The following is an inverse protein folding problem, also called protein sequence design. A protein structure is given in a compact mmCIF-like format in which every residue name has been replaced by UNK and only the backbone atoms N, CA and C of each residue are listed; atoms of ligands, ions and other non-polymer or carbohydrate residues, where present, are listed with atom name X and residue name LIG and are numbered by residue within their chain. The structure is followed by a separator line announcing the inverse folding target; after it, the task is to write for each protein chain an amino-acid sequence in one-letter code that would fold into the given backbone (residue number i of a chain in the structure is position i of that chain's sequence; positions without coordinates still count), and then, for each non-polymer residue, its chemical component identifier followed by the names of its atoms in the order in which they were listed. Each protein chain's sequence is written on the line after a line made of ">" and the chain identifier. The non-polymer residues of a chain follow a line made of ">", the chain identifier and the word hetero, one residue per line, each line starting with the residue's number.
data_IF_978167264297
#
_entry.id   IF_978167264297
#
_cell.length_a   1.000
_cell.length_b   1.000
_cell.length_c   1.000
_cell.angle_alpha   90.00
_cell.angle_beta   90.00
_cell.angle_gamma   90.00
#
_symmetry.space_group_name_H-M   'P 1'
#
loop_
_entity.id
_entity.type
_entity.pdbx_description
1 polymer ?
#
# COMPACT_ATOMS: atom_id res chain seq x y z
N UNK A 1 -10.49 -8.13 -2.18
CA UNK A 1 -10.39 -6.72 -1.94
C UNK A 1 -10.85 -5.10 -2.07
N UNK A 2 -11.16 -4.73 -1.06
CA UNK A 2 -12.14 -3.51 -1.78
C UNK A 2 -11.30 -2.66 -1.00
N UNK A 3 -11.37 -1.40 -2.09
CA UNK A 3 -10.88 -0.06 -1.61
C UNK A 3 -12.02 0.88 -0.71
N UNK A 4 -11.85 1.05 0.44
CA UNK A 4 -13.27 1.78 1.40
C UNK A 4 -12.65 3.54 1.03
N UNK A 5 -11.89 3.68 0.54
CA UNK A 5 -11.23 5.56 0.38
C UNK A 5 -9.97 5.41 -0.51
N UNK A 6 -9.50 6.33 -1.08
CA UNK A 6 -8.39 6.21 -1.70
C UNK A 6 -8.03 7.76 -1.94
N UNK A 7 -6.75 8.10 -1.00
CA UNK A 7 -6.40 9.89 -0.97
C UNK A 7 -4.77 10.25 -1.86
N UNK A 8 -4.82 10.89 -2.73
CA UNK A 8 -4.46 11.29 -4.00
C UNK A 8 -3.12 12.81 -3.28
N UNK A 9 -1.83 13.24 -3.25
CA UNK A 9 -1.28 14.49 -3.39
C UNK A 9 -0.45 14.32 -4.31
N UNK A 10 -0.86 14.50 -5.92
CA UNK A 10 -0.21 14.81 -6.84
C UNK A 10 0.71 15.90 -6.52
N UNK A 11 1.05 16.90 -5.60
CA UNK A 11 2.11 17.75 -5.63
C UNK A 11 3.32 16.66 -4.85
N UNK A 12 3.07 16.50 -4.09
CA UNK A 12 4.18 15.55 -3.40
C UNK A 12 4.32 14.33 -3.62
N UNK A 13 3.54 13.67 -4.49
CA UNK A 13 3.60 12.43 -4.86
C UNK A 13 3.08 11.03 -3.65
N UNK A 14 2.22 12.02 -2.66
CA UNK A 14 1.81 10.38 -1.73
C UNK A 14 0.59 10.53 -2.14
N UNK A 15 0.27 8.95 -1.88
CA UNK A 15 -1.36 8.38 -2.11
C UNK A 15 -1.40 7.01 -0.55
N UNK A 16 -2.57 7.19 -0.62
CA UNK A 16 -2.90 5.80 0.67
C UNK A 16 -4.22 5.25 0.12
N UNK A 17 -4.06 4.56 0.12
CA UNK A 17 -5.04 2.95 0.31
C UNK A 17 -5.99 2.61 1.41
N UNK A 18 -7.16 3.35 1.48
CA UNK A 18 -7.79 2.13 2.58
C UNK A 18 -8.55 0.96 2.24
N UNK A 19 -8.03 0.04 2.59
CA UNK A 19 -8.64 -1.73 2.56
C UNK A 19 -9.17 -2.16 3.58
N UNK A 20 -9.34 -1.45 5.16
CA UNK A 20 -9.90 -2.13 6.28
C UNK A 20 -10.45 -0.76 6.63
N UNK A 21 -11.16 -1.43 8.30
CA UNK A 21 -11.72 -0.23 8.99
C UNK A 21 -10.82 -0.58 10.58
N UNK A 22 -11.34 0.43 11.89
CA UNK A 22 -10.70 -0.09 13.03
C UNK A 22 -9.55 1.18 13.11
N UNK A 23 -8.78 0.81 13.60
CA UNK A 23 -7.55 1.81 14.46
C UNK A 23 -6.09 0.93 14.03
N UNK A 24 -5.37 1.52 13.52
CA UNK A 24 -4.02 1.42 13.25
C UNK A 24 -3.50 0.67 14.83
N UNK A 25 -2.65 -0.35 14.02
CA UNK A 25 -2.11 -0.74 15.43
C UNK A 25 -0.42 -0.38 15.17
N UNK A 26 0.00 -0.95 13.88
CA UNK A 26 1.49 -1.27 13.69
C UNK A 26 1.42 -1.13 12.32
N UNK A 27 2.95 -0.77 11.98
CA UNK A 27 3.26 -0.31 10.37
C UNK A 27 4.17 -1.62 10.13
N UNK A 28 4.18 -2.14 8.81
CA UNK A 28 4.85 -2.43 8.01
C UNK A 28 6.04 -1.45 7.52
N UNK A 29 6.98 -1.49 7.33
CA UNK A 29 8.06 -0.68 6.25
C UNK A 29 8.38 -1.97 5.28
N UNK A 30 7.58 -1.93 4.14
CA UNK A 30 8.06 -2.72 2.68
C UNK A 30 9.39 -2.85 2.55
N UNK A 31 9.23 -0.91 2.27
CA UNK A 31 11.08 -0.17 1.73
C UNK A 31 10.60 0.94 2.27
N UNK A 32 11.77 2.18 1.90
CA UNK A 32 11.59 3.69 2.37
C UNK A 32 10.26 4.03 1.76
N UNK A 33 9.74 4.01 0.40
CA UNK A 33 8.51 4.43 -0.14
C UNK A 33 7.04 3.77 -0.02
N UNK A 34 7.35 2.23 0.86
CA UNK A 34 5.79 1.84 0.95
C UNK A 34 5.72 1.10 2.16
N UNK A 35 4.42 1.63 2.72
CA UNK A 35 3.93 1.40 4.24
C UNK A 35 2.68 0.42 4.08
N UNK A 36 2.58 -0.25 4.73
CA UNK A 36 1.42 -1.17 4.99
C UNK A 36 0.97 -1.06 6.67
N UNK A 37 -0.04 -0.60 7.48
CA UNK A 37 -0.85 -0.43 8.05
C UNK A 37 -1.57 -1.20 8.03
N UNK A 38 -1.42 -2.67 9.83
CA UNK A 38 -1.72 -3.36 10.09
C UNK A 38 -2.67 -2.73 11.27
N UNK A 39 -4.50 -3.47 11.35
CA UNK A 39 -5.03 -2.41 12.27
C UNK A 39 -5.38 -3.84 13.79
N UNK A 40 -5.69 -3.22 14.82
CA UNK A 40 -5.74 -4.12 15.62
C UNK A 40 -6.44 -5.54 15.95
N UNK A 41 -6.56 -5.97 14.58
CA UNK A 41 -7.70 -7.36 14.36
C UNK A 41 -6.58 -7.76 13.44
N UNK A 42 -4.74 -7.37 13.65
CA UNK A 42 -4.38 -8.03 12.77
C UNK A 42 -4.60 -7.97 11.02
N UNK A 43 -5.75 -7.46 10.37
CA UNK A 43 -5.88 -7.23 9.28
C UNK A 43 -5.24 -5.74 8.36
N UNK A 44 -5.40 -5.79 7.15
CA UNK A 44 -4.36 -4.79 7.18
C UNK A 44 -5.48 -3.66 6.63
N UNK A 45 -5.22 -2.46 7.15
CA UNK A 45 -5.16 -1.54 7.36
C UNK A 45 -5.58 -0.62 6.22
N UNK A 46 -4.51 -0.28 5.73
CA UNK A 46 -4.25 0.42 4.06
C UNK A 46 -2.73 0.30 4.14
N UNK A 47 -2.71 1.16 2.66
CA UNK A 47 -1.06 0.92 1.65
C UNK A 47 -0.72 2.46 1.46
N UNK A 48 0.30 3.14 2.21
CA UNK A 48 1.21 3.81 1.93
C UNK A 48 1.76 4.11 0.85
N UNK A 49 1.82 5.12 0.40
CA UNK A 49 2.95 4.99 -1.51
C UNK A 49 3.67 6.63 -1.12
N UNK A 50 4.65 6.80 -0.99
CA UNK A 50 5.37 7.90 -0.26
C UNK A 50 6.44 8.82 -1.86
N UNK A 51 6.06 8.07 -2.74
CA UNK A 51 6.57 8.67 -4.25
C UNK A 51 5.43 7.52 -5.69
N UNK A 52 5.34 8.30 -6.18
CA UNK A 52 4.72 7.49 -7.37
C UNK A 52 5.67 6.68 -8.26
N UNK A 53 7.10 6.72 -7.98
CA UNK A 53 8.05 5.16 -8.75
C UNK A 53 7.43 4.13 -8.02
N UNK A 54 6.99 4.23 -6.52
CA UNK A 54 7.07 3.17 -5.92
C UNK A 54 5.66 2.04 -6.40
N UNK A 55 4.67 3.07 -6.89
CA UNK A 55 3.60 2.40 -7.61
C UNK A 55 3.98 1.38 -9.09
N UNK A 56 5.38 1.36 -9.60
CA UNK A 56 5.88 0.21 -10.25
C UNK A 56 6.91 -0.47 -9.99
N UNK A 57 6.74 -0.97 -8.87
CA UNK A 57 8.02 -1.57 -8.11
C UNK A 57 6.83 -3.42 -8.51
N UNK A 58 7.72 -3.94 -9.65
CA UNK A 58 7.00 -5.15 -9.44
C UNK A 58 7.02 -6.63 -8.20
N UNK A 59 6.30 -7.22 -8.53
CA UNK A 59 6.16 -8.47 -7.16
C UNK A 59 7.42 -8.89 -6.72
N UNK A 60 8.41 -9.30 -7.43
CA UNK A 60 9.65 -9.73 -7.13
C UNK A 60 10.61 -8.53 -6.76
N UNK A 61 10.44 -7.42 -6.79
CA UNK A 61 11.25 -6.25 -6.19
C UNK A 61 10.81 -5.61 -4.66
N UNK A 62 9.25 -6.03 -4.46
CA UNK A 62 8.46 -6.16 -3.88
C UNK A 62 8.98 -6.71 -2.24
N UNK A 63 8.96 -8.19 -2.90
CA UNK A 63 9.17 -9.34 -2.12
C UNK A 63 10.76 -9.84 -1.38
N UNK A 64 11.89 -8.74 -2.79
CA UNK A 64 13.36 -9.07 -2.57
C UNK A 64 13.13 -8.08 -1.27
N UNK A 65 12.28 -7.09 -0.94
CA UNK A 65 13.08 -6.13 -0.21
C UNK A 65 13.05 -5.90 1.33
N UNK A 66 11.57 -6.82 1.35
CA UNK A 66 10.62 -7.33 2.55
C UNK A 66 10.73 -8.98 2.33
N UNK A 67 11.45 -9.48 2.56
CA UNK A 67 11.62 -11.12 2.70
C UNK A 67 10.49 -11.41 3.36
N UNK A 68 9.76 -10.63 5.06
CA UNK A 68 9.21 -11.28 5.56
C UNK A 68 7.76 -11.32 5.17
N UNK A 69 7.45 -10.39 4.11
CA UNK A 69 6.43 -9.76 3.51
C UNK A 69 5.50 -11.07 2.99
N UNK A 70 4.27 -11.15 3.27
CA UNK A 70 3.04 -12.49 3.55
C UNK A 70 2.68 -11.98 1.91
N UNK A 71 2.43 -13.31 1.54
CA UNK A 71 1.18 -13.09 0.18
C UNK A 71 0.44 -12.26 0.43
N UNK A 72 -0.34 -12.26 1.10
CA UNK A 72 -1.85 -11.64 1.81
C UNK A 72 -1.35 -9.85 1.52
N UNK A 73 -0.13 -9.55 2.17
CA UNK A 73 0.19 -8.37 2.51
C UNK A 73 0.95 -7.51 1.25
N UNK A 74 1.82 -8.69 0.21
CA UNK A 74 1.86 -8.41 -0.90
C UNK A 74 1.18 -8.26 -1.75
N UNK A 75 0.12 -8.98 -2.01
CA UNK A 75 -0.99 -8.84 -2.59
C UNK A 75 -1.86 -7.77 -2.24
N UNK A 76 -1.93 -6.80 -0.69
CA UNK A 76 -2.67 -5.53 -0.78
C UNK A 76 -1.83 -4.41 -1.18
N UNK A 77 0.02 -4.69 -1.56
CA UNK A 77 0.47 -3.79 -2.00
C UNK A 77 -0.23 -3.34 -3.82
N UNK A 78 0.12 -4.74 -4.28
CA UNK A 78 -0.44 -4.81 -5.55
C UNK A 78 -1.45 -4.65 -5.98
N UNK A 79 -2.69 -4.79 -5.58
CA UNK A 79 -3.74 -3.67 -5.72
C UNK A 79 -4.00 -2.84 -5.76
N UNK A 80 -3.29 -2.29 -4.15
CA UNK A 80 -2.70 -0.89 -4.14
C UNK A 80 -2.37 0.31 -4.92
N UNK A 81 -1.03 -0.59 -5.58
CA UNK A 81 -0.38 -0.05 -6.69
C UNK A 81 -1.63 -0.02 -7.93
N UNK A 82 -2.16 -1.03 -8.04
CA UNK A 82 -3.04 -0.84 -9.16
C UNK A 82 -4.28 0.38 -9.37
N UNK A 83 -5.33 0.08 -8.44
CA UNK A 83 -6.02 1.24 -7.70
C UNK A 83 -5.42 2.77 -7.90
N UNK A 84 -4.29 3.15 -7.53
CA UNK A 84 -3.18 4.70 -7.48
C UNK A 84 -3.47 4.66 -8.92
N UNK A 85 -2.70 3.71 -9.41
CA UNK A 85 -2.52 4.04 -10.78
C UNK A 85 -3.77 4.32 -11.85
N UNK A 86 -4.68 3.63 -11.58
CA UNK A 86 -6.17 3.61 -12.09
C UNK A 86 -6.94 5.22 -12.36
N UNK A 87 -6.69 5.54 -10.86
CA UNK A 87 -7.00 6.83 -10.26
C UNK A 87 -6.16 7.98 -11.01
N UNK A 88 -4.82 7.91 -11.51
CA UNK A 88 -3.48 8.81 -11.76
C UNK A 88 -4.14 9.38 -13.16
N UNK A 89 -4.66 7.45 -13.72
CA UNK A 89 -4.64 7.96 -15.52
C UNK A 89 -6.04 8.75 -15.45
N UNK A 90 -7.20 8.42 -14.88
CA UNK A 90 -8.51 9.25 -15.41
C UNK A 90 -8.23 11.01 -14.61
#
# INVERSE_FOLDING_TARGET
>A
MKVLNLTLDTEFQLSYVYLGTGKVDRTIEVNPSINIDINQNGEIFGVEFLSFSALEMSKVLLKSENQELTESELDAVLFAQEKVRERLAN
#
